data_IF_725835730548
#
_entry.id   IF_725835730548
#
_cell.length_a   1.000
_cell.length_b   1.000
_cell.length_c   1.000
_cell.angle_alpha   90.00
_cell.angle_beta   90.00
_cell.angle_gamma   90.00
#
_symmetry.space_group_name_H-M   'P 1'
#
loop_
_entity.id
_entity.type
_entity.pdbx_description
1 polymer ?
#
# COMPACT_ATOMS: atom_id res chain seq x y z
N UNK A 1 5.38 -52.15 -57.37
CA UNK A 1 6.56 -52.21 -57.89
C UNK A 1 6.56 -50.95 -56.84
N UNK A 2 7.42 -51.39 -55.38
CA UNK A 2 9.34 -51.59 -55.54
C UNK A 2 9.74 -50.40 -55.63
N UNK A 3 10.69 -49.93 -54.73
CA UNK A 3 11.30 -48.30 -54.75
C UNK A 3 11.96 -48.06 -53.31
N UNK A 4 13.05 -48.43 -53.21
CA UNK A 4 13.84 -47.80 -52.10
C UNK A 4 14.68 -46.95 -52.21
N UNK A 5 14.85 -46.29 -51.21
CA UNK A 5 15.76 -45.27 -51.50
C UNK A 5 15.87 -43.90 -50.10
N UNK A 6 16.76 -44.37 -49.39
CA UNK A 6 17.19 -43.73 -47.90
C UNK A 6 18.32 -42.70 -48.18
N UNK A 7 18.32 -41.69 -47.25
CA UNK A 7 19.68 -41.01 -46.38
C UNK A 7 19.76 -40.03 -46.06
N UNK A 8 19.78 -39.38 -44.96
CA UNK A 8 20.62 -38.11 -45.09
C UNK A 8 19.77 -36.98 -45.10
N UNK A 9 20.20 -35.84 -43.72
CA UNK A 9 21.12 -35.81 -42.91
C UNK A 9 20.66 -34.62 -41.84
N UNK A 10 20.81 -35.12 -40.37
CA UNK A 10 20.55 -33.67 -39.73
C UNK A 10 21.60 -31.92 -40.14
N UNK A 11 21.29 -31.46 -40.20
CA UNK A 11 21.61 -29.77 -39.80
C UNK A 11 20.76 -29.33 -39.28
N UNK A 12 21.13 -29.49 -37.31
CA UNK A 12 20.90 -27.80 -36.40
C UNK A 12 20.89 -26.99 -36.88
N UNK A 13 20.33 -25.85 -36.71
CA UNK A 13 20.84 -24.34 -37.51
C UNK A 13 19.26 -23.30 -36.97
N UNK A 14 19.04 -23.91 -35.63
CA UNK A 14 18.03 -23.23 -34.98
C UNK A 14 18.98 -21.63 -34.09
N UNK A 15 19.11 -20.73 -35.80
CA UNK A 15 19.95 -19.57 -35.35
C UNK A 15 18.62 -18.51 -34.59
N UNK A 16 18.51 -18.59 -33.55
CA UNK A 16 18.17 -17.49 -32.52
C UNK A 16 19.16 -16.41 -32.59
N UNK A 17 19.42 -15.55 -33.52
CA UNK A 17 20.50 -14.79 -33.08
C UNK A 17 19.89 -13.62 -33.24
N UNK A 18 19.97 -12.48 -32.15
CA UNK A 18 19.64 -11.54 -31.93
C UNK A 18 18.92 -11.19 -31.01
N UNK A 19 19.18 -11.27 -29.69
CA UNK A 19 18.43 -10.40 -28.35
C UNK A 19 19.15 -10.49 -27.34
N UNK A 20 20.33 -10.03 -26.97
CA UNK A 20 21.26 -9.93 -25.73
C UNK A 20 22.83 -9.34 -25.98
N UNK A 21 23.18 -8.64 -26.79
CA UNK A 21 24.41 -7.78 -26.58
C UNK A 21 24.04 -6.21 -26.14
N UNK A 22 23.32 -6.76 -24.70
CA UNK A 22 23.39 -5.29 -23.74
C UNK A 22 23.98 -6.27 -22.47
N UNK A 23 25.29 -5.01 -21.75
CA UNK A 23 25.66 -5.33 -20.55
C UNK A 23 24.88 -5.54 -18.97
N UNK A 24 23.44 -5.38 -19.44
CA UNK A 24 22.09 -5.57 -18.52
C UNK A 24 21.37 -6.42 -19.08
N UNK A 25 22.02 -7.79 -19.72
CA UNK A 25 21.18 -8.97 -20.42
C UNK A 25 19.93 -8.47 -20.50
N UNK A 26 18.69 -9.75 -20.82
CA UNK A 26 17.66 -9.97 -21.54
C UNK A 26 16.77 -8.81 -21.10
N UNK A 27 16.15 -7.72 -21.91
CA UNK A 27 15.28 -6.38 -21.86
C UNK A 27 14.01 -7.67 -20.87
N UNK A 28 13.50 -8.62 -21.16
CA UNK A 28 12.08 -9.03 -20.76
C UNK A 28 12.55 -9.19 -18.98
N UNK A 29 13.60 -9.28 -18.78
CA UNK A 29 13.86 -9.08 -17.26
C UNK A 29 13.47 -8.02 -16.59
N UNK A 30 13.98 -6.78 -17.01
CA UNK A 30 13.36 -5.49 -16.09
C UNK A 30 11.92 -4.57 -16.65
N UNK A 31 11.50 -5.50 -17.75
CA UNK A 31 10.12 -5.14 -18.39
C UNK A 31 9.17 -5.68 -17.89
N UNK A 32 9.16 -6.24 -16.35
CA UNK A 32 8.02 -6.68 -15.80
C UNK A 32 7.75 -6.19 -14.30
N UNK A 33 7.44 -4.60 -14.14
CA UNK A 33 7.15 -4.36 -13.20
C UNK A 33 5.71 -3.02 -13.17
N UNK A 34 6.08 -2.49 -13.89
CA UNK A 34 6.27 -0.82 -13.84
C UNK A 34 5.68 -0.06 -15.37
N UNK A 35 6.70 -1.19 -16.50
CA UNK A 35 6.47 -0.68 -17.31
C UNK A 35 5.20 -1.32 -18.12
N UNK A 36 4.40 -2.04 -17.30
CA UNK A 36 2.63 -2.89 -18.83
C UNK A 36 1.95 -1.71 -17.91
N UNK A 37 1.59 -1.14 -18.95
CA UNK A 37 -0.23 -0.79 -18.71
C UNK A 37 -0.95 -2.12 -18.72
N UNK A 38 -1.89 -1.44 -17.24
CA UNK A 38 -2.18 -2.77 -16.65
C UNK A 38 -4.07 -3.27 -17.81
N UNK A 39 -4.53 -3.69 -17.30
CA UNK A 39 -5.34 -4.10 -18.35
C UNK A 39 -6.62 -3.05 -17.16
N UNK A 40 -8.00 -2.63 -18.07
CA UNK A 40 -8.55 -1.79 -17.43
C UNK A 40 -9.54 -2.62 -16.27
N UNK A 41 -9.83 -4.10 -16.48
CA UNK A 41 -10.13 -4.96 -15.53
C UNK A 41 -9.51 -4.64 -14.34
N UNK A 42 -8.45 -4.54 -14.43
CA UNK A 42 -7.70 -4.86 -12.96
C UNK A 42 -7.34 -3.29 -12.30
N UNK A 43 -7.26 -2.25 -13.33
CA UNK A 43 -7.97 -0.68 -13.09
C UNK A 43 -8.29 -0.85 -12.12
N UNK A 44 -10.16 -1.64 -12.69
CA UNK A 44 -11.25 -1.08 -11.75
C UNK A 44 -11.61 -1.73 -10.28
N UNK A 45 -10.54 -3.07 -10.27
CA UNK A 45 -10.73 -3.79 -9.51
C UNK A 45 -9.46 -3.34 -8.21
N UNK A 46 -8.91 -2.17 -8.77
CA UNK A 46 -8.08 -2.03 -7.72
C UNK A 46 -8.57 -0.71 -6.69
N UNK A 47 -8.41 -1.08 -5.65
CA UNK A 47 -9.10 0.17 -4.74
C UNK A 47 -8.51 1.43 -5.07
N UNK A 48 -9.59 1.82 -5.78
CA UNK A 48 -9.41 3.36 -5.65
C UNK A 48 -9.49 3.92 -4.21
N UNK A 49 -8.37 4.80 -4.61
CA UNK A 49 -7.69 5.67 -3.62
C UNK A 49 -9.49 6.43 -2.51
N UNK A 50 -9.68 6.28 -1.34
CA UNK A 50 -10.77 6.37 -0.99
C UNK A 50 -11.12 8.00 -1.52
N UNK A 51 -12.37 8.41 -2.03
CA UNK A 51 -12.35 8.92 -2.41
C UNK A 51 -13.43 10.02 -1.34
N UNK A 52 -13.25 11.05 -0.99
CA UNK A 52 -13.95 11.77 -0.01
C UNK A 52 -15.68 11.72 -0.34
N UNK A 53 -16.02 11.55 0.63
CA UNK A 53 -17.36 11.09 0.28
C UNK A 53 -18.46 12.24 -0.35
N UNK A 54 -19.57 12.08 -1.21
CA UNK A 54 -20.38 13.24 -1.84
C UNK A 54 -20.92 14.09 -0.90
N UNK A 55 -20.17 15.18 -0.83
CA UNK A 55 -20.51 16.42 0.26
C UNK A 55 -19.79 16.55 1.24
N UNK A 56 -18.76 16.19 1.14
CA UNK A 56 -17.71 16.65 1.91
C UNK A 56 -17.28 17.96 2.22
N UNK A 57 -17.77 18.80 2.73
CA UNK A 57 -17.70 20.11 2.90
C UNK A 57 -16.96 20.25 4.36
N UNK A 58 -16.29 21.04 4.26
CA UNK A 58 -15.78 21.23 5.85
C UNK A 58 -16.31 22.28 6.49
N UNK A 59 -17.19 21.63 7.44
CA UNK A 59 -18.04 22.73 8.69
C UNK A 59 -17.76 23.95 8.41
N UNK A 60 -16.51 24.49 8.59
CA UNK A 60 -16.22 26.06 8.69
C UNK A 60 -15.62 26.52 7.01
N UNK A 61 -15.86 26.09 6.11
CA UNK A 61 -15.30 26.15 4.84
C UNK A 61 -15.67 27.65 4.08
N UNK A 62 -14.82 28.59 4.08
CA UNK A 62 -15.02 29.72 3.39
C UNK A 62 -16.04 29.98 2.78
N UNK A 63 -15.87 28.77 1.39
CA UNK A 63 -16.77 29.10 -0.23
C UNK A 63 -18.27 28.10 0.65
N UNK A 64 -18.64 27.77 1.56
CA UNK A 64 -19.63 27.20 1.80
C UNK A 64 -20.83 28.80 2.16
N UNK A 65 -22.01 28.46 1.20
CA UNK A 65 -22.62 29.08 1.36
C UNK A 65 -23.91 28.96 2.22
N UNK A 66 -23.58 28.27 3.29
CA UNK A 66 -24.67 28.39 4.20
C UNK A 66 -24.13 29.80 5.43
N UNK A 67 -25.58 30.44 6.12
CA UNK A 67 -25.14 31.14 6.61
C UNK A 67 -24.18 31.02 8.16
N UNK A 68 -23.72 32.42 8.67
CA UNK A 68 -22.84 32.50 9.72
C UNK A 68 -23.54 31.23 11.26
N UNK A 69 -24.72 31.29 11.04
CA UNK A 69 -25.92 30.84 11.97
C UNK A 69 -25.22 29.16 11.53
N UNK A 70 -25.93 28.44 10.79
CA UNK A 70 -25.90 27.40 10.47
C UNK A 70 -25.13 26.82 10.59
N UNK A 71 -23.50 27.43 9.69
CA UNK A 71 -22.40 26.88 10.10
C UNK A 71 -21.92 26.55 11.72
N UNK A 72 -21.99 27.46 12.39
CA UNK A 72 -21.81 27.49 13.51
C UNK A 72 -22.52 26.28 14.45
N UNK A 73 -23.72 25.98 14.27
CA UNK A 73 -24.62 25.29 14.80
C UNK A 73 -24.57 23.43 14.37
N UNK A 74 -23.90 23.58 12.75
CA UNK A 74 -23.40 22.30 12.26
C UNK A 74 -22.16 21.90 12.79
N UNK A 75 -21.75 22.77 13.45
CA UNK A 75 -20.21 22.96 13.81
C UNK A 75 -19.80 21.92 15.01
N UNK A 76 -20.62 22.44 16.30
CA UNK A 76 -21.49 22.57 17.42
C UNK A 76 -22.53 21.18 17.47
N UNK A 77 -22.56 20.62 16.24
CA UNK A 77 -23.15 19.28 16.75
C UNK A 77 -22.31 18.38 16.39
N UNK A 78 -21.29 18.01 15.60
CA UNK A 78 -19.76 17.58 15.29
C UNK A 78 -18.20 17.86 16.15
N UNK A 79 -18.29 18.51 17.12
CA UNK A 79 -17.25 18.97 18.01
C UNK A 79 -15.64 18.03 17.39
N UNK A 80 -16.22 16.96 17.51
CA UNK A 80 -15.19 15.68 17.39
C UNK A 80 -15.16 15.15 15.96
N UNK A 81 -15.30 15.83 14.50
CA UNK A 81 -15.04 15.34 13.39
C UNK A 81 -13.22 15.14 13.17
N UNK A 82 -12.89 14.28 13.84
CA UNK A 82 -11.34 13.48 13.74
C UNK A 82 -11.37 13.10 12.23
N UNK A 83 -10.67 13.49 11.46
CA UNK A 83 -10.30 13.01 10.10
C UNK A 83 -9.85 11.39 10.39
N UNK A 84 -10.67 10.25 9.83
CA UNK A 84 -9.82 8.71 10.19
C UNK A 84 -8.18 8.78 10.48
N UNK A 85 -7.56 9.63 9.86
CA UNK A 85 -6.17 9.67 9.93
C UNK A 85 -6.21 10.38 11.67
N UNK A 86 -6.89 11.38 12.12
CA UNK A 86 -6.32 11.48 13.41
C UNK A 86 -6.74 10.65 14.38
N UNK A 87 -7.47 9.36 14.06
CA UNK A 87 -8.09 8.65 15.04
C UNK A 87 -6.75 7.13 15.04
N UNK A 88 -6.20 7.19 14.08
CA UNK A 88 -5.14 6.62 13.68
C UNK A 88 -3.87 6.50 13.60
N UNK A 89 -3.47 8.13 14.16
CA UNK A 89 -2.47 8.83 14.54
C UNK A 89 -2.94 8.65 16.32
N UNK A 90 -3.84 8.73 17.21
CA UNK A 90 -4.00 8.62 18.17
C UNK A 90 -3.60 7.03 18.45
N UNK A 91 -4.13 6.50 18.09
CA UNK A 91 -3.84 4.71 17.98
C UNK A 91 -2.34 4.63 18.14
N UNK A 92 -1.82 4.90 17.29
CA UNK A 92 -0.30 4.98 17.03
C UNK A 92 0.81 5.43 17.91
N UNK A 93 0.16 6.39 18.65
CA UNK A 93 0.92 7.01 19.80
C UNK A 93 0.88 6.28 21.08
N UNK A 94 -0.35 5.49 21.55
CA UNK A 94 -0.32 4.38 22.20
C UNK A 94 -0.03 2.84 21.96
N UNK A 95 0.00 2.45 20.99
CA UNK A 95 0.64 1.33 20.71
C UNK A 95 1.50 1.59 18.94
N UNK A 96 2.63 1.55 18.95
CA UNK A 96 3.42 1.67 17.85
C UNK A 96 2.78 0.69 16.65
N UNK A 97 2.62 -0.58 16.88
CA UNK A 97 1.92 -1.65 15.94
C UNK A 97 0.40 -1.71 15.89
N UNK A 98 -0.14 -0.99 16.18
CA UNK A 98 -1.90 -0.92 16.07
C UNK A 98 -2.23 -0.23 14.86
N UNK A 99 -1.87 0.41 13.73
CA UNK A 99 -2.00 0.97 12.37
C UNK A 99 -2.11 0.18 11.66
N UNK A 100 -0.25 -0.98 11.55
CA UNK A 100 -0.08 -2.00 10.94
C UNK A 100 -0.99 -3.36 11.47
N UNK A 101 -1.39 -3.76 12.45
CA UNK A 101 -2.66 -4.76 12.62
C UNK A 101 -4.12 -4.44 12.10
N UNK A 102 -4.14 -3.18 11.94
CA UNK A 102 -5.65 -2.44 11.80
C UNK A 102 -5.80 -3.02 10.50
N UNK A 103 -4.84 -2.53 9.71
CA UNK A 103 -4.92 -2.66 8.38
C UNK A 103 -4.29 -3.89 7.76
N UNK A 104 -4.57 -5.10 8.78
CA UNK A 104 -3.75 -6.49 8.46
C UNK A 104 -2.53 -6.43 7.73
N UNK A 105 -1.71 -5.40 7.58
CA UNK A 105 -0.15 -5.72 7.87
C UNK A 105 0.76 -6.25 8.88
N UNK A 106 2.10 -6.77 8.22
CA UNK A 106 2.86 -6.75 9.45
C UNK A 106 3.47 -5.60 9.65
N UNK A 107 3.41 -5.14 11.72
CA UNK A 107 4.43 -3.79 11.59
C UNK A 107 5.84 -4.09 11.50
N UNK A 108 6.50 -2.99 11.45
CA UNK A 108 7.63 -2.59 10.46
C UNK A 108 8.89 -3.16 12.19
N UNK A 109 9.94 -3.38 11.62
CA UNK A 109 10.69 -3.81 12.22
C UNK A 109 10.86 -2.63 13.81
N UNK A 110 10.61 -1.54 13.62
CA UNK A 110 11.18 0.03 14.36
C UNK A 110 9.92 -0.16 15.68
N UNK A 111 8.46 -0.57 14.68
CA UNK A 111 7.37 -0.31 15.97
C UNK A 111 7.33 -1.81 16.37
N UNK A 112 8.02 -2.95 16.25
CA UNK A 112 7.79 -4.11 17.16
C UNK A 112 9.24 -3.67 18.43
N UNK A 113 10.21 -3.07 17.84
CA UNK A 113 11.26 -2.84 18.66
C UNK A 113 10.78 -1.36 20.03
N UNK A 114 9.74 -0.77 19.23
CA UNK A 114 9.22 0.91 20.03
C UNK A 114 8.26 0.14 21.57
N UNK A 115 7.47 -1.28 20.62
CA UNK A 115 6.55 -1.91 21.55
C UNK A 115 7.37 -2.43 22.75
N UNK A 116 8.10 -3.33 22.45
CA UNK A 116 9.23 -4.15 23.49
C UNK A 116 9.77 -3.26 24.27
N UNK A 117 10.41 -2.11 23.88
CA UNK A 117 10.54 -1.12 24.74
C UNK A 117 9.76 -0.76 25.76
N UNK A 118 8.56 -0.05 25.48
CA UNK A 118 7.56 0.55 26.49
C UNK A 118 6.85 -1.32 27.04
N UNK A 119 7.04 -2.35 26.95
CA UNK A 119 7.26 -2.93 28.25
C UNK A 119 7.65 -3.33 29.28
N UNK A 120 9.06 -3.11 28.34
CA UNK A 120 10.12 -3.07 29.46
C UNK A 120 10.31 -2.05 30.43
N UNK A 121 10.16 -1.01 29.85
CA UNK A 121 10.00 0.16 31.27
C UNK A 121 8.90 0.22 31.81
N UNK A 122 7.35 -0.01 31.19
CA UNK A 122 6.07 -0.27 32.20
C UNK A 122 6.86 -1.79 33.20
N UNK A 123 7.14 -2.83 32.60
CA UNK A 123 7.88 -3.75 33.70
C UNK A 123 8.72 -3.09 34.97
N UNK A 124 9.98 -2.63 34.49
CA UNK A 124 10.74 -1.90 34.97
C UNK A 124 9.87 -0.58 36.39
N UNK A 125 8.75 -0.09 35.63
CA UNK A 125 8.23 1.22 36.36
C UNK A 125 7.66 0.04 37.64
N UNK A 126 6.40 -1.16 37.78
CA UNK A 126 6.30 -2.02 38.47
C UNK A 126 6.81 -2.28 39.54
N UNK A 127 7.85 -3.12 39.11
CA UNK A 127 9.10 -3.67 40.35
C UNK A 127 9.46 -2.36 40.80
N UNK A 128 9.54 -1.00 40.36
CA UNK A 128 10.60 0.08 41.22
C UNK A 128 9.67 0.67 42.15
N UNK A 129 8.12 0.59 41.88
CA UNK A 129 6.52 1.21 42.57
C UNK A 129 6.86 -0.17 43.58
N UNK A 130 7.14 -1.27 43.78
CA UNK A 130 6.42 -2.30 44.21
C UNK A 130 7.49 -2.60 45.27
N UNK A 131 8.61 -1.36 46.03
CA UNK A 131 9.27 -1.05 46.86
C UNK A 131 9.13 0.11 47.99
#
# INVERSE_FOLDING_TARGET
MSGSGTKGNQKSGSSYAGGGQSNVGQPSIYEAGDQRNEPQSVINERERYHEGPRKSHRDLDSKDERSIANKLASAEQHPNRKTPYENEAELSKKDPTAPATLHGNEPSKGAKIDKELQQDDEQRLREKGQK
#
